data_IF_095733993965
#
_entry.id   IF_095733993965
#
_cell.length_a   1.000
_cell.length_b   1.000
_cell.length_c   1.000
_cell.angle_alpha   90.00
_cell.angle_beta   90.00
_cell.angle_gamma   90.00
#
_symmetry.space_group_name_H-M   'P 1'
#
loop_
_entity.id
_entity.type
_entity.pdbx_description
1 polymer ?
#
# COMPACT_ATOMS: atom_id res chain seq x y z
N UNK A 1 13.91 32.77 -3.92
CA UNK A 1 15.40 31.91 -2.65
C UNK A 1 14.95 31.09 -1.47
N UNK A 2 13.99 31.72 -0.78
CA UNK A 2 13.69 30.97 0.55
C UNK A 2 13.48 29.71 0.58
N UNK A 3 12.43 29.03 -0.18
CA UNK A 3 12.23 27.90 -0.37
C UNK A 3 13.37 27.09 -1.23
N UNK A 4 14.32 27.55 -1.87
CA UNK A 4 15.25 26.91 -2.51
C UNK A 4 16.44 26.37 -1.10
N UNK A 5 16.40 27.20 -0.09
CA UNK A 5 17.21 26.98 0.71
C UNK A 5 16.77 25.71 1.56
N UNK A 6 15.68 25.77 1.53
CA UNK A 6 14.65 24.55 2.96
C UNK A 6 14.61 23.46 2.19
N UNK A 7 14.75 23.32 0.86
CA UNK A 7 14.95 22.17 -0.07
C UNK A 7 15.97 22.01 -0.02
N UNK A 8 17.42 22.44 0.12
CA UNK A 8 18.88 22.08 0.51
C UNK A 8 19.14 21.44 1.66
N UNK A 9 18.69 22.12 3.17
CA UNK A 9 18.61 21.79 4.62
C UNK A 9 17.83 20.18 4.32
N UNK A 10 17.14 20.50 3.58
CA UNK A 10 15.97 18.80 3.87
C UNK A 10 16.96 17.27 3.13
N UNK A 11 17.48 17.60 1.90
CA UNK A 11 18.39 16.86 0.93
C UNK A 11 19.23 16.82 2.06
N UNK A 12 20.47 17.60 3.16
CA UNK A 12 21.06 17.34 3.89
C UNK A 12 21.15 16.56 5.41
N UNK A 13 19.27 16.86 5.19
CA UNK A 13 18.86 16.00 6.96
C UNK A 13 18.43 14.89 6.04
N UNK A 14 18.10 14.40 4.96
CA UNK A 14 17.99 13.06 4.53
C UNK A 14 19.29 11.97 4.18
N UNK A 15 19.94 12.77 3.63
CA UNK A 15 21.42 12.39 3.69
C UNK A 15 21.62 11.95 4.71
N UNK A 16 21.87 12.86 5.93
CA UNK A 16 22.44 12.62 7.34
C UNK A 16 21.64 11.19 7.91
N UNK A 17 20.33 11.44 7.59
CA UNK A 17 19.46 9.99 8.44
C UNK A 17 20.32 8.99 7.96
N UNK A 18 20.56 8.94 5.97
CA UNK A 18 20.49 7.65 5.13
C UNK A 18 22.00 7.37 5.71
N UNK A 19 23.05 8.38 5.65
CA UNK A 19 24.38 8.04 6.07
C UNK A 19 24.64 7.55 7.58
N UNK A 20 23.26 7.98 8.40
CA UNK A 20 23.30 7.35 10.28
C UNK A 20 22.63 5.92 9.91
N UNK A 21 22.21 5.67 9.47
CA UNK A 21 21.26 4.27 8.91
C UNK A 21 22.87 3.40 8.47
N UNK A 22 22.91 4.22 7.40
CA UNK A 22 24.07 2.76 6.54
C UNK A 22 25.38 2.93 7.44
N UNK A 23 25.66 3.78 8.58
CA UNK A 23 26.88 3.57 9.86
C UNK A 23 26.26 3.12 10.20
N UNK A 24 24.91 2.53 10.87
CA UNK A 24 24.45 1.73 11.67
C UNK A 24 24.12 0.52 11.07
N UNK A 25 24.29 0.06 9.80
CA UNK A 25 24.44 -1.16 9.20
C UNK A 25 25.81 -1.44 8.73
N UNK A 26 26.72 -1.09 9.43
CA UNK A 26 28.19 -1.37 9.65
C UNK A 26 27.78 -2.67 11.13
N UNK A 27 27.13 -2.41 11.81
CA UNK A 27 27.48 -2.46 13.55
C UNK A 27 26.16 -3.55 13.58
N UNK A 28 25.32 -4.18 13.12
CA UNK A 28 24.42 -5.28 12.83
C UNK A 28 23.72 -5.83 11.59
N UNK A 29 23.37 -7.22 12.22
CA UNK A 29 23.18 -8.31 11.76
C UNK A 29 22.08 -8.29 10.94
N UNK A 30 21.89 -8.46 9.45
CA UNK A 30 20.64 -8.65 9.04
C UNK A 30 19.31 -9.08 9.50
N UNK A 31 19.27 -9.84 10.96
CA UNK A 31 18.31 -10.15 11.35
C UNK A 31 17.45 -9.11 12.89
N UNK A 32 18.36 -8.60 12.90
CA UNK A 32 18.39 -7.33 13.82
C UNK A 32 17.14 -6.38 13.04
N UNK A 33 17.55 -6.19 11.77
CA UNK A 33 16.44 -5.33 11.06
C UNK A 33 15.32 -6.23 10.70
N UNK A 34 14.75 -7.31 10.73
CA UNK A 34 14.26 -8.40 10.45
C UNK A 34 13.35 -7.98 11.40
N UNK A 35 13.65 -8.31 12.51
CA UNK A 35 13.08 -7.85 13.66
C UNK A 35 12.27 -6.68 14.01
N UNK A 36 13.18 -5.48 13.73
CA UNK A 36 12.59 -4.28 13.77
C UNK A 36 11.72 -4.17 13.21
N UNK A 37 11.57 -4.93 11.53
CA UNK A 37 10.79 -4.53 10.63
C UNK A 37 9.17 -5.68 11.18
N UNK A 38 9.68 -6.99 11.68
CA UNK A 38 8.62 -7.60 11.68
C UNK A 38 7.84 -7.15 13.25
N UNK A 39 8.47 -6.02 14.49
CA UNK A 39 7.51 -5.55 15.07
C UNK A 39 7.16 -4.14 15.03
N UNK A 40 7.39 -3.96 13.21
CA UNK A 40 7.41 -2.64 13.22
C UNK A 40 6.24 -2.40 12.22
N UNK A 41 6.31 -3.66 11.34
CA UNK A 41 5.63 -2.85 10.47
C UNK A 41 4.44 -3.68 9.59
N UNK A 42 3.62 -4.16 10.23
CA UNK A 42 2.09 -5.06 10.24
C UNK A 42 2.96 -6.37 9.55
N UNK A 43 1.93 -6.19 8.55
CA UNK A 43 2.52 -7.85 7.66
C UNK A 43 3.52 -6.78 6.49
N UNK A 44 4.90 -7.16 6.78
CA UNK A 44 5.70 -6.90 5.12
C UNK A 44 5.50 -8.38 4.64
N UNK A 45 5.75 -8.44 3.67
CA UNK A 45 6.17 -9.79 2.71
C UNK A 45 7.22 -9.65 1.67
N UNK A 46 8.49 -10.53 1.41
CA UNK A 46 8.84 -10.27 0.55
C UNK A 46 9.13 -11.49 -0.55
N UNK A 47 8.50 -11.91 -1.72
CA UNK A 47 8.41 -13.04 -2.44
C UNK A 47 9.00 -13.03 -3.29
N UNK A 48 9.87 -13.76 -3.63
CA UNK A 48 11.12 -14.07 -4.93
C UNK A 48 10.27 -15.17 -5.49
N UNK A 49 10.42 -14.87 -7.26
CA UNK A 49 9.90 -16.28 -7.77
C UNK A 49 11.33 -16.14 -8.50
N UNK A 50 10.89 -17.26 -9.33
CA UNK A 50 11.87 -18.31 -9.91
C UNK A 50 12.71 -17.50 -11.31
N UNK A 51 11.62 -16.48 -12.02
CA UNK A 51 12.54 -15.13 -12.95
C UNK A 51 12.76 -14.35 -12.33
N UNK A 52 13.17 -14.52 -11.49
CA UNK A 52 13.87 -13.36 -10.56
C UNK A 52 12.84 -11.87 -10.90
N UNK A 53 11.81 -11.99 -10.50
CA UNK A 53 10.78 -10.74 -10.36
C UNK A 53 10.82 -10.79 -8.67
N UNK A 54 10.65 -9.87 -7.55
CA UNK A 54 10.60 -9.69 -6.56
C UNK A 54 9.05 -8.70 -6.70
N UNK A 55 8.28 -9.46 -5.33
CA UNK A 55 7.11 -8.85 -5.10
C UNK A 55 7.71 -8.15 -3.28
N UNK A 56 6.83 -7.22 -3.46
CA UNK A 56 7.22 -6.58 -1.45
C UNK A 56 5.85 -5.74 -1.85
N UNK A 57 5.42 -6.69 -0.16
CA UNK A 57 3.86 -6.07 0.33
C UNK A 57 4.23 -5.77 1.19
N UNK A 58 3.86 -4.49 1.98
CA UNK A 58 3.07 -3.87 2.87
C UNK A 58 2.40 -3.49 3.31
N UNK A 59 1.08 -4.24 4.52
CA UNK A 59 0.08 -4.00 4.76
C UNK A 59 -0.91 -3.81 6.17
N UNK A 60 -1.40 -3.19 6.63
CA UNK A 60 -1.41 -2.56 7.97
C UNK A 60 0.00 -2.21 8.41
N UNK A 61 0.17 -0.88 7.83
CA UNK A 61 1.44 0.16 8.38
C UNK A 61 0.73 0.90 8.68
N UNK A 62 1.34 1.74 9.94
CA UNK A 62 1.15 2.49 10.23
C UNK A 62 1.85 4.27 9.25
N UNK A 63 2.80 4.15 8.89
CA UNK A 63 3.81 4.89 7.92
C UNK A 63 2.93 5.81 7.33
N UNK A 64 1.84 4.95 6.64
CA UNK A 64 1.16 5.73 5.81
C UNK A 64 0.15 7.14 6.68
N UNK A 65 0.40 6.97 7.79
CA UNK A 65 -0.43 8.07 8.82
C UNK A 65 0.69 9.09 9.70
N UNK A 66 2.21 8.77 9.21
CA UNK A 66 2.94 9.62 9.48
C UNK A 66 3.19 10.74 8.92
N UNK A 67 3.12 11.91 8.70
CA UNK A 67 3.03 13.60 7.87
C UNK A 67 4.54 12.80 6.54
N UNK A 68 3.92 13.03 5.48
CA UNK A 68 4.74 12.57 4.40
C UNK A 68 5.69 12.75 4.37
N UNK A 69 6.43 14.03 4.89
CA UNK A 69 8.02 13.80 5.56
C UNK A 69 9.09 13.30 6.18
N UNK A 70 8.05 12.35 7.22
CA UNK A 70 8.49 11.59 7.96
C UNK A 70 7.96 9.60 7.81
N UNK A 71 6.73 10.17 7.18
CA UNK A 71 6.36 8.64 6.67
C UNK A 71 6.83 7.53 5.63
N UNK A 72 6.94 8.73 4.20
CA UNK A 72 7.64 8.05 3.14
C UNK A 72 9.09 7.93 2.93
N UNK A 73 9.91 8.36 4.04
CA UNK A 73 11.32 7.93 3.89
C UNK A 73 11.59 6.63 4.99
N UNK A 74 10.64 6.63 6.07
CA UNK A 74 10.60 5.39 6.47
C UNK A 74 9.61 4.70 5.83
N UNK A 75 9.13 4.74 5.27
CA UNK A 75 8.41 3.53 4.11
C UNK A 75 9.57 2.80 3.31
N UNK A 76 10.54 3.94 2.56
CA UNK A 76 11.07 3.53 1.91
C UNK A 76 12.43 2.59 2.43
N UNK A 77 12.89 2.91 3.47
CA UNK A 77 13.51 2.52 4.92
C UNK A 77 13.08 1.20 5.01
N UNK A 78 11.73 0.61 5.18
CA UNK A 78 11.18 -0.25 5.11
C UNK A 78 11.12 -1.49 4.57
N UNK A 79 11.07 -0.95 3.31
CA UNK A 79 11.47 -1.83 1.73
C UNK A 79 12.54 -1.42 1.53
N UNK A 80 13.28 -2.37 2.46
CA UNK A 80 14.80 -2.33 2.44
C UNK A 80 15.78 -1.20 1.90
N UNK A 81 15.53 -0.13 1.95
CA UNK A 81 16.35 1.17 1.70
C UNK A 81 16.51 1.15 0.09
N UNK A 82 15.55 0.33 -0.56
CA UNK A 82 14.93 0.93 -1.49
C UNK A 82 14.09 1.82 -2.12
N UNK A 83 14.74 2.95 -2.97
CA UNK A 83 14.05 4.02 -3.57
C UNK A 83 12.60 3.47 -3.68
N UNK A 84 11.49 4.22 -3.74
CA UNK A 84 10.71 4.08 -4.82
C UNK A 84 11.15 3.59 -6.37
N UNK A 85 11.58 4.67 -6.80
CA UNK A 85 12.02 4.58 -8.19
C UNK A 85 13.03 3.14 -8.49
N UNK A 86 13.36 2.58 -7.45
CA UNK A 86 13.63 1.20 -8.03
C UNK A 86 12.48 -0.10 -8.43
N UNK A 87 11.70 0.19 -7.64
CA UNK A 87 10.35 -0.43 -7.95
C UNK A 87 10.36 -0.11 -9.40
N UNK A 88 10.07 -1.03 -10.31
CA UNK A 88 9.50 -1.04 -12.08
C UNK A 88 7.98 -0.77 -11.55
N UNK A 89 7.23 -1.08 -10.94
CA UNK A 89 5.79 -0.50 -10.57
C UNK A 89 5.31 -0.79 -9.02
N UNK A 90 4.41 0.39 -8.56
CA UNK A 90 3.61 0.53 -7.27
C UNK A 90 2.49 0.09 -7.50
N UNK A 91 1.65 -1.19 -6.74
CA UNK A 91 0.31 -1.45 -6.78
C UNK A 91 -0.11 -0.60 -5.22
N UNK A 92 -1.02 0.11 -5.75
CA UNK A 92 -1.48 0.99 -4.38
C UNK A 92 -3.03 0.82 -4.42
N UNK A 93 -3.05 -0.03 -2.88
CA UNK A 93 -4.88 -0.15 -2.53
C UNK A 93 -4.93 1.35 -1.89
N UNK A 94 -6.29 1.50 -1.33
CA UNK A 94 -6.70 2.49 -0.48
C UNK A 94 -5.77 2.81 0.93
N UNK A 95 -5.48 4.33 1.08
CA UNK A 95 -5.18 4.14 2.76
C UNK A 95 -6.31 4.58 3.35
N UNK A 96 -6.45 3.81 4.48
CA UNK A 96 -7.57 3.78 5.55
C UNK A 96 -7.49 5.21 6.12
N UNK A 97 -8.79 5.13 6.65
CA UNK A 97 -8.70 6.62 8.00
C UNK A 97 -8.58 5.67 9.38
N UNK A 98 -8.19 6.53 10.12
CA UNK A 98 -7.88 5.71 11.35
C UNK A 98 -9.31 5.99 12.06
N UNK A 99 -9.89 6.61 11.56
CA UNK A 99 -11.60 7.11 12.53
C UNK A 99 -12.48 5.81 11.65
N UNK A 100 -12.14 5.05 10.55
CA UNK A 100 -12.57 3.69 10.42
C UNK A 100 -12.02 2.63 11.22
N UNK A 101 -10.99 2.94 11.82
CA UNK A 101 -10.40 1.89 12.48
C UNK A 101 -10.16 1.98 13.98
N UNK A 102 -10.74 2.75 14.68
CA UNK A 102 -10.96 3.45 15.99
C UNK A 102 -11.37 2.20 16.91
N UNK A 103 -12.05 1.14 16.76
CA UNK A 103 -12.39 -0.07 17.35
C UNK A 103 -10.97 -1.38 17.15
N UNK A 104 -10.37 -1.26 15.82
CA UNK A 104 -9.93 -2.33 15.28
C UNK A 104 -8.40 -2.52 16.41
N UNK A 105 -8.52 -3.88 16.45
CA UNK A 105 -7.39 -4.43 16.85
C UNK A 105 -5.91 -4.19 16.53
N UNK A 106 -6.36 -3.75 15.19
CA UNK A 106 -4.85 -3.30 14.33
C UNK A 106 -4.35 -1.81 15.01
N UNK A 107 -5.93 -0.74 15.40
CA UNK A 107 -5.01 0.88 15.85
C UNK A 107 -4.48 0.39 17.13
N UNK A 108 -5.48 -0.39 18.22
CA UNK A 108 -4.43 -0.81 19.96
C UNK A 108 -3.62 -1.16 19.68
N UNK A 109 -2.77 -2.32 18.74
CA UNK A 109 -1.85 -2.52 18.66
C UNK A 109 -0.92 -1.48 18.23
N UNK A 110 -1.24 -0.64 17.40
CA UNK A 110 -0.48 0.60 16.93
C UNK A 110 -0.62 1.67 17.91
N UNK A 111 -1.33 1.73 19.12
CA UNK A 111 -1.27 2.65 20.04
C UNK A 111 -0.45 2.41 20.89
N UNK A 112 -0.74 0.76 21.58
CA UNK A 112 0.15 0.30 22.19
C UNK A 112 2.06 0.40 21.74
N UNK A 113 2.62 0.12 21.14
CA UNK A 113 3.53 -0.24 20.76
C UNK A 113 4.12 1.05 20.59
N UNK A 114 3.64 2.08 19.84
CA UNK A 114 4.50 3.28 18.54
C UNK A 114 4.01 4.92 19.35
N UNK A 115 3.29 4.92 20.31
CA UNK A 115 3.11 6.58 20.93
C UNK A 115 2.79 7.41 19.80
N UNK A 116 2.27 7.05 18.79
CA UNK A 116 1.77 7.96 17.35
C UNK A 116 0.21 8.03 17.51
N UNK A 117 0.00 9.67 17.67
CA UNK A 117 -1.71 9.99 17.79
C UNK A 117 -2.19 10.08 16.51
N UNK A 118 -2.62 8.84 15.73
CA UNK A 118 -2.71 8.22 14.54
C UNK A 118 -4.61 9.08 14.21
N UNK A 119 -4.72 9.78 15.55
CA UNK A 119 -6.23 10.04 15.37
C UNK A 119 -5.96 11.72 14.26
N UNK A 120 -4.76 12.45 14.77
CA UNK A 120 -4.26 13.70 14.36
C UNK A 120 -3.99 13.92 12.88
N UNK A 121 -3.47 12.41 12.21
CA UNK A 121 -2.53 12.63 11.54
C UNK A 121 -4.16 11.73 9.78
N UNK A 122 -4.67 12.24 9.04
CA UNK A 122 -5.15 11.56 8.02
C UNK A 122 -3.74 10.68 7.72
N UNK A 123 -4.69 9.51 7.06
CA UNK A 123 -3.38 8.66 5.88
C UNK A 123 -3.22 8.95 4.77
N UNK A 124 -2.36 9.02 4.32
CA UNK A 124 -1.41 9.49 3.27
C UNK A 124 -2.64 9.63 2.13
N UNK A 125 -2.65 10.54 1.63
CA UNK A 125 -3.32 10.67 0.34
C UNK A 125 -2.85 10.79 -0.73
N UNK A 126 -3.19 9.80 -1.73
CA UNK A 126 -2.46 9.61 -2.84
C UNK A 126 -1.85 10.56 -3.79
N UNK A 127 -2.16 12.31 -4.09
CA UNK A 127 -1.46 13.24 -4.40
C UNK A 127 -0.18 13.74 -3.51
N UNK A 128 0.12 13.31 -2.92
CA UNK A 128 1.31 13.04 -1.87
C UNK A 128 2.20 11.72 -1.96
N UNK A 129 2.02 10.83 -2.13
CA UNK A 129 2.51 9.29 -2.87
C UNK A 129 3.07 10.42 -4.39
N UNK A 130 2.39 10.89 -5.31
CA UNK A 130 2.56 11.26 -6.80
C UNK A 130 4.07 12.30 -5.92
N UNK A 131 4.10 12.52 -5.24
CA UNK A 131 5.25 13.97 -5.00
C UNK A 131 6.58 13.19 -5.03
N UNK A 132 6.33 11.85 -4.81
CA UNK A 132 7.61 10.49 -4.21
C UNK A 132 8.06 9.74 -4.72
N UNK A 133 6.79 9.05 -6.27
CA UNK A 133 7.03 8.58 -7.15
C UNK A 133 6.07 8.77 -8.19
N UNK A 134 7.48 8.45 -9.32
CA UNK A 134 7.09 9.31 -10.57
C UNK A 134 6.71 7.76 -11.45
N UNK A 135 7.00 6.82 -11.40
CA UNK A 135 7.25 5.72 -12.10
C UNK A 135 6.36 5.11 -12.34
N UNK A 136 5.95 4.12 -13.01
CA UNK A 136 4.54 3.11 -12.93
C UNK A 136 3.61 2.85 -12.28
N UNK A 137 1.81 3.08 -12.22
CA UNK A 137 1.29 2.93 -10.73
C UNK A 137 0.42 2.04 -11.56
N UNK A 138 -0.24 1.58 -10.39
CA UNK A 138 -1.37 0.47 -10.66
C UNK A 138 -2.33 0.98 -9.08
N UNK A 139 -3.29 1.28 -9.66
CA UNK A 139 -4.52 1.82 -7.97
C UNK A 139 -5.77 1.23 -8.01
N UNK A 140 -6.05 0.72 -7.33
CA UNK A 140 -6.85 -0.61 -7.26
C UNK A 140 -8.32 0.09 -6.92
N UNK A 141 -9.29 -0.17 -6.37
CA UNK A 141 -10.34 -0.14 -5.20
C UNK A 141 -10.66 -1.49 -4.39
N UNK A 142 -10.98 -1.10 -3.38
CA UNK A 142 -10.62 -1.75 -2.09
C UNK A 142 -12.26 -2.34 -2.19
N UNK A 143 -12.73 -3.29 -2.18
CA UNK A 143 -13.80 -4.25 -2.59
C UNK A 143 -14.46 -4.40 -1.45
N UNK A 144 -14.79 -3.99 -0.08
CA UNK A 144 -15.41 -4.20 1.32
C UNK A 144 -17.09 -3.63 0.51
N UNK A 145 -17.59 -4.81 1.27
CA UNK A 145 -19.20 -4.49 0.49
C UNK A 145 -19.85 -2.94 0.44
N UNK A 146 -19.59 -1.95 1.38
CA UNK A 146 -20.22 -1.21 1.22
C UNK A 146 -19.20 -0.12 0.90
N UNK A 147 -18.28 -0.32 -0.06
CA UNK A 147 -16.80 0.53 -0.65
C UNK A 147 -17.22 0.72 -2.14
N UNK A 148 -18.54 1.04 -2.55
CA UNK A 148 -18.60 2.06 -3.48
C UNK A 148 -18.33 3.44 -3.57
N UNK A 149 -18.44 3.85 -2.87
CA UNK A 149 -17.86 5.19 -2.36
C UNK A 149 -16.36 5.45 -2.51
N UNK A 150 -15.64 4.40 -2.04
CA UNK A 150 -13.68 4.42 -2.03
C UNK A 150 -13.52 4.14 -3.42
N UNK A 151 -14.70 3.23 -4.01
CA UNK A 151 -14.21 2.48 -5.21
C UNK A 151 -14.24 4.09 -6.39
N UNK A 152 -15.22 5.02 -5.95
CA UNK A 152 -15.32 5.84 -6.69
C UNK A 152 -14.15 7.30 -6.59
N UNK A 153 -14.26 7.36 -4.92
CA UNK A 153 -12.62 8.24 -4.74
C UNK A 153 -11.54 7.93 -5.39
N UNK A 154 -11.32 6.32 -5.68
CA UNK A 154 -9.86 5.71 -5.61
C UNK A 154 -9.75 6.41 -7.23
N UNK A 155 -10.72 5.90 -8.13
CA UNK A 155 -11.25 6.08 -9.75
C UNK A 155 -11.00 7.86 -10.14
N UNK A 156 -11.52 8.83 -9.24
CA UNK A 156 -11.80 9.99 -9.27
C UNK A 156 -10.13 10.64 -8.62
N UNK A 157 -9.63 10.45 -7.70
CA UNK A 157 -7.88 10.52 -8.12
C UNK A 157 -7.38 10.05 -9.05
N UNK A 158 -7.32 9.09 -9.48
CA UNK A 158 -6.55 8.45 -10.72
C UNK A 158 -6.81 9.94 -12.15
N UNK A 159 -8.26 9.81 -12.35
CA UNK A 159 -8.80 10.66 -13.35
C UNK A 159 -8.25 11.83 -13.04
N UNK A 160 -7.63 12.67 -12.11
CA UNK A 160 -7.13 13.76 -11.99
C UNK A 160 -5.66 13.67 -12.70
N UNK A 161 -5.34 12.30 -12.97
CA UNK A 161 -3.85 12.37 -13.39
C UNK A 161 -4.17 11.72 -14.54
N UNK A 162 -4.94 12.55 -15.51
CA UNK A 162 -5.22 11.85 -17.01
C UNK A 162 -4.02 12.05 -17.95
N UNK A 163 -2.93 12.87 -18.07
CA UNK A 163 -1.84 12.94 -18.38
C UNK A 163 -0.72 11.82 -18.58
N UNK A 164 -1.15 10.81 -16.63
CA UNK A 164 0.02 9.86 -16.82
C UNK A 164 -0.26 8.75 -17.25
N UNK A 165 0.10 8.10 -18.47
CA UNK A 165 -0.13 6.97 -19.26
C UNK A 165 0.22 5.57 -18.34
N UNK A 166 1.32 5.92 -17.67
CA UNK A 166 1.77 5.12 -16.53
C UNK A 166 0.74 4.77 -15.74
N UNK A 167 -0.15 5.36 -15.24
CA UNK A 167 -1.04 5.18 -14.59
C UNK A 167 -2.60 5.01 -14.92
N UNK A 168 -2.80 3.61 -14.23
CA UNK A 168 -3.77 3.09 -14.27
C UNK A 168 -4.82 2.84 -13.16
N UNK A 169 -6.36 2.14 -13.26
CA UNK A 169 -6.88 1.88 -12.57
C UNK A 169 -7.80 0.96 -12.00
N UNK A 170 -7.89 -0.25 -11.24
CA UNK A 170 -8.51 -1.41 -11.65
C UNK A 170 -9.64 -1.44 -10.36
N UNK A 171 -10.71 -1.40 -10.73
CA UNK A 171 -12.10 -1.57 -10.26
C UNK A 171 -12.41 -3.16 -9.95
N UNK A 172 -11.99 -3.25 -8.44
CA UNK A 172 -12.11 -4.55 -8.03
C UNK A 172 -13.37 -5.00 -7.77
N UNK A 173 -14.52 -4.44 -7.97
CA UNK A 173 -15.56 -5.05 -8.19
C UNK A 173 -16.26 -4.77 -9.40
N UNK A 174 -15.55 -4.90 -10.59
CA UNK A 174 -15.90 -4.88 -11.63
C UNK A 174 -16.52 -6.15 -12.22
N UNK A 175 -16.63 -7.46 -11.43
CA UNK A 175 -16.58 -8.44 -11.75
C UNK A 175 -17.96 -8.63 -10.93
N UNK A 176 -18.54 -7.98 -9.67
CA UNK A 176 -19.43 -8.84 -8.81
C UNK A 176 -21.12 -8.75 -9.88
N UNK A 177 -21.16 -7.71 -11.18
CA UNK A 177 -22.71 -7.83 -11.90
C UNK A 177 -22.54 -9.81 -12.56
N UNK A 178 -21.13 -10.46 -12.82
CA UNK A 178 -21.28 -11.51 -13.45
C UNK A 178 -21.28 -12.49 -12.30
N UNK A 179 -20.48 -12.51 -11.70
CA UNK A 179 -20.33 -13.28 -10.33
C UNK A 179 -21.20 -13.60 -8.86
N UNK A 180 -21.98 -12.40 -8.62
CA UNK A 180 -22.68 -12.16 -7.78
C UNK A 180 -21.79 -11.41 -6.58
N UNK A 181 -22.05 -10.55 -5.45
CA UNK A 181 -21.61 -10.41 -4.29
C UNK A 181 -21.60 -11.63 -3.54
N UNK A 182 -20.07 -11.59 -2.66
CA UNK A 182 -20.25 -12.97 -1.34
C UNK A 182 -18.86 -12.55 -0.73
N UNK A 183 -19.19 -12.49 0.52
CA UNK A 183 -18.22 -11.77 1.55
C UNK A 183 -18.99 -13.14 2.87
N UNK A 184 -17.59 -13.28 3.47
CA UNK A 184 -17.60 -13.97 4.78
C UNK A 184 -16.70 -13.47 5.90
N UNK A 185 -17.29 -13.23 6.90
CA UNK A 185 -16.38 -13.62 8.56
C UNK A 185 -15.60 -14.53 8.62
N UNK A 186 -15.54 -15.41 8.32
CA UNK A 186 -14.98 -16.87 8.53
C UNK A 186 -13.34 -16.67 8.54
N UNK A 187 -12.47 -16.79 9.28
CA UNK A 187 -10.95 -16.28 9.34
C UNK A 187 -10.61 -17.31 7.62
N UNK A 188 -9.29 -17.22 6.98
CA UNK A 188 -8.65 -17.72 5.67
C UNK A 188 -8.50 -19.34 5.98
N UNK A 189 -8.90 -20.03 7.04
CA UNK A 189 -9.07 -21.58 6.92
C UNK A 189 -10.48 -22.28 6.76
N UNK A 190 -11.46 -21.32 7.33
CA UNK A 190 -13.26 -21.86 7.26
C UNK A 190 -14.09 -21.79 6.08
N UNK A 191 -14.95 -22.35 5.71
CA UNK A 191 -15.38 -22.25 4.91
C UNK A 191 -16.67 -21.59 5.81
N UNK A 192 -16.81 -20.38 5.28
CA UNK A 192 -17.91 -19.50 5.48
C UNK A 192 -19.37 -19.09 4.97
N UNK A 193 -20.75 -19.00 5.17
CA UNK A 193 -21.96 -18.91 4.19
C UNK A 193 -21.25 -17.59 3.52
N UNK A 194 -22.31 -17.05 2.86
CA UNK A 194 -22.09 -16.13 2.03
C UNK A 194 -22.87 -14.99 3.24
N UNK A 195 -22.59 -13.83 3.44
CA UNK A 195 -23.00 -13.03 4.41
C UNK A 195 -22.44 -11.31 3.94
N UNK A 196 -23.18 -10.83 3.00
CA UNK A 196 -22.87 -9.71 2.52
C UNK A 196 -23.41 -8.31 3.42
N UNK A 197 -23.93 -8.73 4.62
CA UNK A 197 -24.56 -7.65 5.05
C UNK A 197 -23.34 -7.14 6.50
N UNK A 198 -22.32 -7.86 6.65
CA UNK A 198 -21.28 -7.29 7.58
C UNK A 198 -20.55 -6.60 6.84
N UNK A 199 -20.32 -5.59 7.43
CA UNK A 199 -18.86 -4.28 6.73
C UNK A 199 -17.58 -5.25 6.86
N UNK A 200 -17.27 -6.00 7.86
CA UNK A 200 -16.01 -6.89 7.98
C UNK A 200 -16.15 -8.24 7.65
N UNK A 201 -16.70 -8.30 6.16
CA UNK A 201 -16.79 -10.07 6.30
C UNK A 201 -15.59 -9.93 4.74
N UNK A 202 -14.77 -10.48 4.34
CA UNK A 202 -13.56 -10.83 3.43
C UNK A 202 -14.06 -11.11 2.06
N UNK A 203 -13.53 -11.47 1.24
CA UNK A 203 -14.08 -11.60 0.12
C UNK A 203 -13.66 -13.38 0.40
N UNK A 204 -14.98 -14.30 -0.15
CA UNK A 204 -15.03 -15.38 -0.48
C UNK A 204 -13.85 -16.11 -1.80
N UNK A 205 -13.33 -17.20 -1.27
CA UNK A 205 -12.64 -18.05 -2.25
C UNK A 205 -13.13 -19.40 -2.11
N UNK A 206 -13.23 -19.60 -3.39
CA UNK A 206 -13.48 -21.58 -3.45
C UNK A 206 -12.54 -21.66 -3.95
N UNK A 207 -12.95 -23.58 -3.83
CA UNK A 207 -11.76 -24.41 -4.77
C UNK A 207 -11.59 -23.89 -6.12
N UNK A 208 -12.12 -23.01 -7.10
CA UNK A 208 -12.01 -23.07 -8.44
C UNK A 208 -11.53 -21.48 -8.41
N UNK A 209 -11.10 -20.42 -7.22
CA UNK A 209 -10.60 -19.29 -7.01
C UNK A 209 -11.98 -18.81 -6.90
N UNK A 210 -12.14 -17.65 -6.99
CA UNK A 210 -13.26 -16.55 -6.94
C UNK A 210 -12.66 -15.13 -7.02
N UNK A 211 -13.52 -14.21 -6.33
CA UNK A 211 -13.62 -12.54 -6.83
C UNK A 211 -11.90 -12.34 -6.47
N UNK A 212 -10.91 -12.30 -5.46
CA UNK A 212 -9.66 -12.13 -5.44
C UNK A 212 -9.15 -12.91 -6.48
N UNK A 213 -9.55 -14.14 -6.96
CA UNK A 213 -8.38 -14.77 -7.92
C UNK A 213 -8.45 -13.68 -9.49
N UNK A 214 -9.47 -13.11 -9.57
CA UNK A 214 -9.69 -12.48 -10.17
C UNK A 214 -9.16 -10.91 -10.64
N UNK A 215 -9.32 -10.37 -9.11
CA UNK A 215 -8.69 -8.96 -9.14
C UNK A 215 -7.16 -9.49 -9.04
N UNK A 216 -6.52 -10.38 -8.93
CA UNK A 216 -5.09 -10.78 -8.97
C UNK A 216 -4.84 -10.69 -10.48
N UNK A 217 -5.37 -11.50 -11.07
CA UNK A 217 -5.18 -11.37 -12.61
C UNK A 217 -5.50 -9.66 -13.31
N UNK A 218 -6.67 -9.26 -13.52
CA UNK A 218 -6.68 -7.91 -13.78
C UNK A 218 -5.43 -6.85 -13.12
N UNK A 219 -4.86 -7.19 -11.60
CA UNK A 219 -3.64 -6.12 -11.24
C UNK A 219 -2.56 -6.81 -11.79
N UNK A 220 -2.37 -7.97 -12.04
CA UNK A 220 -1.07 -8.24 -12.98
C UNK A 220 -1.43 -8.02 -14.45
N UNK A 221 -2.48 -7.88 -15.42
CA UNK A 221 -2.73 -7.06 -16.49
C UNK A 221 -2.64 -5.85 -16.71
N UNK A 222 -3.26 -4.93 -15.49
CA UNK A 222 -3.18 -3.31 -15.61
C UNK A 222 -0.97 -3.59 -14.89
N UNK A 223 -0.95 -4.04 -14.37
CA UNK A 223 0.56 -3.65 -14.41
C UNK A 223 1.66 -4.25 -15.16
N UNK A 224 1.57 -4.93 -16.33
CA UNK A 224 1.97 -5.12 -17.52
C UNK A 224 1.40 -4.18 -18.49
N UNK A 225 0.14 -3.48 -18.33
CA UNK A 225 0.46 -2.76 -19.46
C UNK A 225 1.13 -1.39 -18.82
N UNK A 226 1.38 -0.84 -18.05
CA UNK A 226 1.96 0.36 -17.46
C UNK A 226 3.31 0.05 -17.64
N UNK A 227 4.30 -1.02 -17.60
CA UNK A 227 5.38 -1.40 -17.85
C UNK A 227 6.02 -1.55 -19.34
N UNK A 228 4.89 -1.33 -20.35
CA UNK A 228 5.02 -1.32 -21.72
C UNK A 228 5.63 -0.27 -21.89
N UNK A 229 6.61 -0.20 -22.50
CA UNK A 229 6.94 1.17 -23.29
C UNK A 229 5.96 1.80 -24.16
N UNK A 230 5.40 3.47 -23.91
CA UNK A 230 4.30 3.97 -24.88
C UNK A 230 5.42 3.91 -26.08
N UNK A 231 4.82 3.11 -27.36
CA UNK A 231 5.83 3.52 -28.22
C UNK A 231 4.88 4.91 -29.11
N UNK A 232 5.33 5.87 -28.96
CA UNK A 232 4.81 7.09 -29.55
C UNK A 232 4.83 7.16 -31.14
#
# INVERSE_FOLDING_TARGET
NELACQYQDRIVAEENLMNTLRRNKALKSHEYYEDLVKDHLGNYQRIEFENNSTFTHVTNTFLIHLPPTDGIPKLLFVLRMQSLDDYSALLIGRFNHVTNSRQSTYLQVMKDNWNIDMTQSPPMQYPQLSEYYHGPAVAYSMFAASADEFAKETREYVERFDDRLDLKFVDVRRHIPALGECSSTKRRKEIGRCDNQNANSHKCTGIYGGHPTLVAWDLVEATREVLRPHTL
#
